data_IF_527664836933
#
_entry.id   IF_527664836933
#
_cell.length_a   1.000
_cell.length_b   1.000
_cell.length_c   1.000
_cell.angle_alpha   90.00
_cell.angle_beta   90.00
_cell.angle_gamma   90.00
#
_symmetry.space_group_name_H-M   'P 1'
#
loop_
_entity.id
_entity.type
_entity.pdbx_description
1 polymer ?
#
# COMPACT_ATOMS: atom_id res chain seq x y z
N UNK A 1 27.66 -39.47 5.54
CA UNK A 1 27.03 -38.69 6.34
C UNK A 1 25.60 -38.55 5.35
N UNK A 2 24.73 -38.86 5.69
CA UNK A 2 23.19 -38.80 5.01
C UNK A 2 22.88 -36.85 5.08
N UNK A 3 22.81 -36.51 3.67
CA UNK A 3 22.22 -35.17 3.41
C UNK A 3 21.02 -35.29 4.18
N UNK A 4 20.26 -34.64 4.90
CA UNK A 4 19.27 -34.63 5.98
C UNK A 4 18.13 -33.79 4.20
N UNK A 5 17.51 -34.39 3.86
CA UNK A 5 16.11 -33.94 3.27
C UNK A 5 14.85 -33.33 3.94
N UNK A 6 15.17 -32.18 4.19
CA UNK A 6 14.04 -31.62 4.86
C UNK A 6 12.72 -31.50 3.56
N UNK A 7 11.71 -31.70 3.74
CA UNK A 7 10.47 -31.27 2.92
C UNK A 7 10.56 -30.76 1.55
N UNK A 8 10.88 -31.79 0.76
CA UNK A 8 10.99 -31.36 -0.74
C UNK A 8 10.20 -30.18 -1.34
N UNK A 9 9.34 -29.80 -0.91
CA UNK A 9 7.88 -28.18 -0.90
C UNK A 9 8.55 -27.31 0.23
N UNK A 10 9.45 -27.44 0.66
CA UNK A 10 9.76 -26.23 2.01
C UNK A 10 9.88 -24.93 1.57
N UNK A 11 10.67 -24.54 0.08
CA UNK A 11 10.89 -23.66 -0.41
C UNK A 11 9.84 -22.85 -1.11
N UNK A 12 8.58 -23.57 -2.35
CA UNK A 12 8.13 -23.29 -2.73
C UNK A 12 6.70 -22.68 -1.53
N UNK A 13 6.18 -23.44 -0.81
CA UNK A 13 5.62 -23.24 0.33
C UNK A 13 6.16 -21.57 0.42
N UNK A 14 7.45 -21.52 1.50
CA UNK A 14 7.73 -19.90 1.64
C UNK A 14 8.24 -19.07 0.49
N UNK A 15 8.06 -19.25 -0.54
CA UNK A 15 8.14 -18.40 -1.56
C UNK A 15 6.91 -18.16 -1.80
N UNK A 16 5.33 -18.78 -2.12
CA UNK A 16 4.32 -18.51 -1.93
C UNK A 16 3.37 -17.51 -0.74
N UNK A 17 4.32 -18.56 0.29
CA UNK A 17 3.59 -16.93 1.58
C UNK A 17 4.37 -15.85 1.55
N UNK A 18 5.45 -15.42 0.89
CA UNK A 18 6.56 -14.51 0.71
C UNK A 18 5.33 -13.51 -0.37
N UNK A 19 5.24 -14.05 -1.35
CA UNK A 19 4.17 -13.01 -2.57
C UNK A 19 2.91 -12.72 -2.14
N UNK A 20 2.37 -13.96 -1.31
CA UNK A 20 0.24 -13.74 -0.68
C UNK A 20 1.35 -12.18 0.43
N UNK A 21 2.16 -12.61 1.44
CA UNK A 21 2.38 -11.31 2.01
C UNK A 21 2.67 -9.93 1.34
N UNK A 22 3.20 -10.18 0.35
CA UNK A 22 3.71 -8.49 -0.46
C UNK A 22 2.88 -8.45 -1.46
N UNK A 23 1.69 -9.06 -2.01
CA UNK A 23 0.49 -8.53 -2.54
C UNK A 23 0.16 -7.96 -1.61
N UNK A 24 -0.46 -8.68 -0.14
CA UNK A 24 -1.56 -7.66 0.37
C UNK A 24 -1.28 -6.49 1.17
N UNK A 25 0.83 -6.66 1.14
CA UNK A 25 0.98 -4.86 1.58
C UNK A 25 0.56 -4.25 0.30
N UNK A 26 0.89 -4.66 -0.87
CA UNK A 26 0.42 -4.05 -1.79
C UNK A 26 -0.57 -3.21 -1.96
N UNK A 27 -1.75 -4.01 -2.16
CA UNK A 27 -3.26 -3.91 -2.28
C UNK A 27 -3.32 -2.91 -0.68
N UNK A 28 -2.65 -2.88 0.10
CA UNK A 28 -2.75 -1.64 1.46
C UNK A 28 -2.33 -0.27 0.78
N UNK A 29 -1.07 -0.52 0.32
CA UNK A 29 -0.25 0.75 -0.35
C UNK A 29 -1.24 1.61 -1.39
N UNK A 30 -1.97 0.88 -2.46
CA UNK A 30 -2.51 1.11 -3.25
C UNK A 30 -4.24 1.45 -3.13
N UNK A 31 -4.91 0.91 -1.94
CA UNK A 31 -6.28 1.44 -1.01
C UNK A 31 -5.77 3.17 -0.58
N UNK A 32 -4.97 3.80 -0.67
CA UNK A 32 -4.22 5.16 -0.73
C UNK A 32 -5.20 5.77 -1.32
N UNK A 33 -5.18 5.44 -2.54
CA UNK A 33 -6.00 6.03 -3.75
C UNK A 33 -7.23 6.64 -3.86
N UNK A 34 -7.94 5.37 -3.66
CA UNK A 34 -9.49 5.30 -3.06
C UNK A 34 -10.01 6.52 -1.90
N UNK A 35 -9.49 6.29 -0.78
CA UNK A 35 -9.81 7.26 0.40
C UNK A 35 -8.95 8.40 -0.12
N UNK A 36 -8.67 8.56 -1.02
CA UNK A 36 -7.80 10.08 -1.37
C UNK A 36 -9.30 10.76 -1.76
N UNK A 37 -9.55 9.66 -3.03
CA UNK A 37 -10.31 10.00 -3.87
C UNK A 37 -11.64 10.54 -2.78
N UNK A 38 -12.06 9.44 -2.53
CA UNK A 38 -13.15 9.70 -1.02
C UNK A 38 -13.72 11.10 -0.42
N UNK A 39 -12.51 11.17 0.30
CA UNK A 39 -11.42 12.52 0.83
C UNK A 39 -12.13 13.67 0.19
N UNK A 40 -11.47 13.80 -1.04
CA UNK A 40 -11.53 14.98 -2.00
C UNK A 40 -13.47 14.89 -2.68
N UNK A 41 -13.88 14.01 -2.68
CA UNK A 41 -15.37 14.22 -2.65
C UNK A 41 -16.40 14.53 -1.76
N UNK A 42 -15.92 14.39 -0.19
CA UNK A 42 -16.48 15.10 0.71
C UNK A 42 -15.99 16.27 1.08
N UNK A 43 -14.73 16.68 0.72
CA UNK A 43 -14.55 17.94 1.05
C UNK A 43 -14.92 19.05 -0.09
N UNK A 44 -15.62 18.51 -1.09
CA UNK A 44 -16.24 19.90 -1.75
C UNK A 44 -17.95 19.75 -1.61
N UNK A 45 -18.48 20.86 -1.22
CA UNK A 45 -19.87 21.37 -0.69
C UNK A 45 -20.24 21.78 -1.53
N UNK A 46 -21.28 22.34 -1.79
CA UNK A 46 -22.07 23.51 -2.34
C UNK A 46 -22.68 24.17 -0.91
N UNK A 47 -22.50 25.35 -0.94
CA UNK A 47 -22.94 25.76 0.55
C UNK A 47 -24.06 27.39 -0.05
N UNK A 48 -25.14 26.89 0.29
CA UNK A 48 -26.17 28.17 -0.02
C UNK A 48 -26.23 29.33 0.82
N UNK A 49 -25.87 30.65 -0.16
CA UNK A 49 -25.12 31.79 0.59
C UNK A 49 -26.54 31.77 1.58
N UNK A 50 -26.09 32.81 2.75
CA UNK A 50 -27.31 33.58 3.60
C UNK A 50 -27.80 34.61 2.75
N UNK A 51 -29.18 34.60 2.45
CA UNK A 51 -30.25 35.96 1.94
C UNK A 51 -29.40 37.17 2.34
N UNK A 52 -29.12 38.06 1.90
CA UNK A 52 -29.16 39.49 2.36
C UNK A 52 -30.33 39.84 2.61
N UNK A 53 -30.00 41.37 3.44
CA UNK A 53 -31.97 41.70 4.20
C UNK A 53 -31.94 42.91 2.91
N UNK A 54 -33.46 42.41 2.36
CA UNK A 54 -33.69 43.53 1.39
C UNK A 54 -33.37 42.73 0.20
N UNK A 55 -32.76 41.37 -0.32
CA UNK A 55 -32.91 40.81 -1.71
C UNK A 55 -34.05 39.77 -1.79
N UNK A 56 -34.64 39.23 -2.60
CA UNK A 56 -35.58 38.41 -3.50
C UNK A 56 -35.30 37.41 -3.86
N UNK A 57 -33.56 37.49 -4.24
CA UNK A 57 -33.34 36.70 -4.92
C UNK A 57 -32.29 35.52 -4.31
N UNK A 58 -32.44 33.99 -4.16
CA UNK A 58 -31.41 33.81 -3.62
C UNK A 58 -30.33 33.53 -4.40
N UNK A 59 -28.64 34.19 -3.58
CA UNK A 59 -27.67 33.67 -4.60
C UNK A 59 -27.03 32.57 -4.87
N UNK A 60 -26.84 32.27 -6.07
CA UNK A 60 -26.48 30.88 -6.40
C UNK A 60 -25.20 30.42 -5.76
N UNK A 61 -25.23 29.34 -5.01
CA UNK A 61 -24.91 28.22 -4.39
C UNK A 61 -23.27 28.40 -4.67
N UNK A 62 -22.04 28.42 -3.51
CA UNK A 62 -20.93 28.64 -3.93
C UNK A 62 -19.91 27.33 -3.72
N UNK A 63 -19.47 26.53 -4.45
CA UNK A 63 -18.28 25.39 -4.08
C UNK A 63 -17.22 26.05 -3.50
N UNK A 64 -17.62 25.31 -1.96
CA UNK A 64 -16.11 25.48 -0.97
C UNK A 64 -15.61 23.91 -1.11
N UNK A 65 -14.20 24.28 -0.92
CA UNK A 65 -13.19 23.16 -1.09
C UNK A 65 -12.97 23.13 0.64
N UNK A 66 -13.11 22.25 1.37
CA UNK A 66 -12.93 22.22 2.55
C UNK A 66 -12.04 21.13 2.78
N UNK A 67 -10.33 22.04 3.37
CA UNK A 67 -9.16 21.47 3.54
C UNK A 67 -8.86 20.64 4.31
N UNK A 68 -9.37 18.93 3.56
CA UNK A 68 -9.46 17.84 4.64
C UNK A 68 -7.79 17.31 4.46
N UNK A 69 -7.32 16.54 5.70
CA UNK A 69 -6.44 16.09 5.76
C UNK A 69 -5.88 14.70 5.12
N UNK A 70 -4.57 14.76 4.07
CA UNK A 70 -4.77 13.12 3.77
C UNK A 70 -3.97 12.45 4.42
N UNK A 71 -3.76 12.55 6.37
CA UNK A 71 -3.45 11.50 7.16
C UNK A 71 -3.50 10.31 6.89
N UNK A 72 -5.16 10.37 6.68
CA UNK A 72 -5.09 8.45 6.38
C UNK A 72 -4.36 7.91 5.33
N UNK A 73 -4.91 8.55 4.17
CA UNK A 73 -3.81 7.75 2.99
C UNK A 73 -2.74 7.34 3.27
N UNK A 74 -1.64 8.45 3.52
CA UNK A 74 -0.62 8.17 4.37
C UNK A 74 -0.10 7.42 5.10
N UNK A 75 -1.49 6.95 5.89
CA UNK A 75 -1.24 5.80 7.49
C UNK A 75 -1.33 4.50 6.66
N UNK A 76 -2.11 4.65 5.87
CA UNK A 76 -2.24 3.21 5.14
C UNK A 76 -0.87 3.03 4.20
N UNK A 77 -0.61 3.85 3.68
CA UNK A 77 0.98 3.44 2.46
C UNK A 77 1.63 3.05 3.88
N UNK A 78 2.27 3.70 4.65
CA UNK A 78 3.28 3.42 6.05
C UNK A 78 3.22 1.79 6.11
N UNK A 79 1.61 1.75 6.76
CA UNK A 79 1.08 0.41 7.17
C UNK A 79 1.39 -0.77 6.05
N UNK A 80 1.03 -0.64 4.87
CA UNK A 80 1.31 -1.42 3.88
C UNK A 80 2.73 -1.60 3.46
N UNK A 81 3.40 -0.61 3.69
CA UNK A 81 5.31 -0.73 3.27
C UNK A 81 5.93 -1.24 4.26
N UNK A 82 5.56 -1.21 5.72
CA UNK A 82 6.19 -2.16 6.43
C UNK A 82 5.42 -3.67 6.51
N UNK A 83 4.20 -3.57 5.85
CA UNK A 83 4.13 -5.38 5.76
C UNK A 83 4.67 -6.19 5.09
N UNK A 84 5.21 -5.30 3.57
CA UNK A 84 6.52 -5.67 2.18
C UNK A 84 7.98 -5.85 3.10
N UNK A 85 7.84 -4.75 3.62
CA UNK A 85 9.57 -4.89 4.63
C UNK A 85 9.68 -6.08 5.40
N UNK A 86 8.55 -6.28 6.26
CA UNK A 86 8.26 -7.80 7.50
C UNK A 86 8.26 -9.09 6.28
N UNK A 87 7.52 -9.09 5.06
CA UNK A 87 7.81 -10.17 4.20
C UNK A 87 8.91 -10.43 3.92
N UNK A 88 9.44 -9.13 2.74
CA UNK A 88 11.15 -9.13 2.75
C UNK A 88 12.25 -10.15 3.76
N UNK A 89 11.87 -9.43 4.95
CA UNK A 89 12.69 -9.70 6.13
C UNK A 89 12.66 -11.35 6.56
N UNK A 90 11.05 -11.42 6.48
CA UNK A 90 11.19 -12.72 6.99
C UNK A 90 11.65 -13.53 5.76
N UNK A 91 11.55 -13.60 4.63
CA UNK A 91 11.84 -14.16 3.64
C UNK A 91 13.05 -14.48 3.71
N UNK A 92 14.10 -13.78 3.72
CA UNK A 92 15.03 -13.56 3.93
C UNK A 92 16.26 -14.80 4.96
N UNK A 93 14.80 -14.46 6.43
CA UNK A 93 15.43 -15.28 7.41
C UNK A 93 15.39 -16.74 6.88
N UNK A 94 13.98 -17.01 6.44
CA UNK A 94 13.70 -18.31 6.12
C UNK A 94 14.48 -18.90 4.91
N UNK A 95 15.33 -18.11 4.05
CA UNK A 95 15.97 -18.65 3.26
C UNK A 95 17.51 -18.76 3.80
N UNK A 96 17.71 -18.26 4.60
CA UNK A 96 18.73 -17.94 5.37
C UNK A 96 19.38 -19.74 6.60
N UNK A 97 18.20 -19.52 6.74
CA UNK A 97 17.96 -21.01 7.39
C UNK A 97 18.04 -22.29 6.23
N UNK A 98 17.53 -22.14 5.16
CA UNK A 98 17.29 -23.34 4.25
C UNK A 98 18.99 -23.22 3.09
N UNK A 99 19.22 -22.36 3.35
CA UNK A 99 20.52 -22.53 1.85
C UNK A 99 21.38 -23.22 2.24
N UNK A 100 21.62 -23.74 2.72
CA UNK A 100 22.73 -25.04 2.85
C UNK A 100 22.35 -26.00 2.05
N UNK A 101 21.03 -26.29 1.56
CA UNK A 101 20.41 -27.48 0.77
C UNK A 101 20.32 -27.09 -0.42
N UNK A 102 20.67 -26.10 -1.03
CA UNK A 102 20.58 -25.46 -2.41
C UNK A 102 20.83 -24.11 -2.59
N UNK A 103 21.69 -23.43 -3.71
CA UNK A 103 21.95 -22.25 -4.33
C UNK A 103 20.83 -22.19 -4.92
N UNK A 104 19.85 -20.95 -4.43
CA UNK A 104 18.96 -20.49 -5.33
C UNK A 104 19.16 -19.21 -5.21
N UNK A 105 18.65 -18.10 -6.20
CA UNK A 105 19.09 -16.87 -6.20
C UNK A 105 17.75 -15.77 -5.52
N UNK A 106 18.12 -15.78 -4.66
CA UNK A 106 17.12 -15.51 -3.03
C UNK A 106 16.68 -13.75 -3.38
N UNK A 107 17.83 -13.23 -3.92
CA UNK A 107 18.48 -11.58 -4.05
C UNK A 107 17.27 -11.15 -5.05
N UNK A 108 17.55 -11.82 -6.20
CA UNK A 108 16.24 -11.61 -6.82
C UNK A 108 15.04 -11.45 -6.69
N UNK A 109 14.28 -12.40 -5.84
CA UNK A 109 13.05 -12.28 -5.57
C UNK A 109 12.73 -10.63 -4.43
N UNK A 110 13.54 -10.95 -3.55
CA UNK A 110 13.88 -9.53 -2.51
C UNK A 110 14.18 -8.19 -3.30
N UNK A 111 14.94 -8.29 -4.60
CA UNK A 111 14.94 -7.10 -5.69
C UNK A 111 13.49 -7.12 -6.21
N UNK A 112 12.96 -8.08 -6.75
CA UNK A 112 11.60 -7.63 -7.24
C UNK A 112 10.48 -7.12 -6.88
N UNK A 113 10.22 -7.70 -5.12
CA UNK A 113 9.47 -6.83 -4.54
C UNK A 113 10.09 -5.73 -3.97
N UNK A 114 11.22 -5.58 -3.58
CA UNK A 114 11.26 -3.93 -3.20
C UNK A 114 11.11 -3.11 -4.77
N UNK A 115 11.58 -3.61 -5.75
CA UNK A 115 11.06 -2.51 -6.90
C UNK A 115 9.36 -2.29 -7.27
N UNK A 116 9.03 -3.21 -6.82
CA UNK A 116 7.39 -3.68 -7.27
C UNK A 116 6.88 -2.20 -5.80
N UNK A 117 7.37 -2.24 -4.57
CA UNK A 117 6.99 -1.80 -3.35
C UNK A 117 7.13 -0.54 -3.99
N UNK A 118 8.36 -0.06 -3.92
CA UNK A 118 9.13 1.16 -4.86
C UNK A 118 8.13 2.01 -5.56
N UNK A 119 7.65 1.20 -6.96
CA UNK A 119 6.72 1.52 -7.74
C UNK A 119 5.23 2.13 -6.97
N UNK A 120 4.70 0.94 -6.28
CA UNK A 120 3.61 1.26 -5.78
C UNK A 120 3.52 2.09 -4.85
N UNK A 121 4.32 2.69 -3.93
CA UNK A 121 4.29 4.10 -3.18
C UNK A 121 4.60 4.90 -4.07
N UNK A 122 5.52 5.13 -5.43
CA UNK A 122 5.42 5.86 -6.11
C UNK A 122 3.84 6.17 -6.89
N UNK A 123 3.59 5.28 -7.22
CA UNK A 123 2.01 5.30 -8.02
C UNK A 123 0.83 6.25 -7.07
N UNK A 124 0.72 5.75 -5.75
CA UNK A 124 0.21 6.26 -4.58
C UNK A 124 0.49 7.83 -4.37
N UNK A 125 1.55 7.87 -3.97
CA UNK A 125 2.16 9.45 -3.88
C UNK A 125 2.06 10.22 -5.24
N UNK A 126 1.90 9.72 -6.07
CA UNK A 126 1.27 10.93 -7.37
C UNK A 126 0.08 11.03 -7.50
N UNK A 127 -0.77 9.85 -7.03
CA UNK A 127 -2.41 10.37 -7.46
C UNK A 127 -2.97 10.56 -5.87
N UNK A 128 -1.72 11.04 -4.97
CA UNK A 128 -2.38 11.94 -3.86
C UNK A 128 -2.18 13.41 -3.85
#
# INVERSE_FOLDING_TARGET
>A
MEKYRGPTNQHSRMERRYFAQLIFGLILILLAIPLETFRMELGDVEIEQPLRPGDNDRPEPVRIQTNTSSAFAYLVIIIGTMTNFHAMYRYRNNYEEIKESYTRPANIFLIIGLVITILAIGISYLSI
#
